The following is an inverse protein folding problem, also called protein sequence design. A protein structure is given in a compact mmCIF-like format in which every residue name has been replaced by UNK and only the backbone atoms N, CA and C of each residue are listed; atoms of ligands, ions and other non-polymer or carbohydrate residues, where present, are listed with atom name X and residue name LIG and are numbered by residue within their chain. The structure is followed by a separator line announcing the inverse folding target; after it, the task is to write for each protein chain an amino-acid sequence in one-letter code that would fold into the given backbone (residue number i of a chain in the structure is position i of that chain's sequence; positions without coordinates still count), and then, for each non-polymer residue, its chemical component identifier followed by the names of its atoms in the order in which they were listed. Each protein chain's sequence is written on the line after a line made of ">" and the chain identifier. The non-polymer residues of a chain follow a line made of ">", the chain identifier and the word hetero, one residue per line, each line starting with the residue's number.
data_IF_156881954704
#
_entry.id   IF_156881954704
#
_cell.length_a   1.000
_cell.length_b   1.000
_cell.length_c   1.000
_cell.angle_alpha   90.00
_cell.angle_beta   90.00
_cell.angle_gamma   90.00
#
_symmetry.space_group_name_H-M   'P 1'
#
loop_
_entity.id
_entity.type
_entity.pdbx_description
1 polymer ?
#
# COMPACT_ATOMS: atom_id res chain seq x y z
N UNK A 1 -6.65 3.02 -4.15
CA UNK A 1 -6.62 1.70 -4.46
C UNK A 1 -7.83 1.27 -3.68
N UNK A 2 -8.55 1.02 -2.25
CA UNK A 2 -9.78 0.55 -2.01
C UNK A 2 -10.71 1.54 -2.14
N UNK A 3 -11.03 2.64 -2.38
CA UNK A 3 -12.14 3.31 -3.07
C UNK A 3 -12.33 2.85 -4.59
N UNK A 4 -11.26 2.64 -5.06
CA UNK A 4 -11.64 2.37 -6.62
C UNK A 4 -12.31 0.79 -6.87
N UNK A 5 -11.41 -0.11 -5.96
CA UNK A 5 -11.86 -1.42 -5.87
C UNK A 5 -13.69 -1.20 -5.71
N UNK A 6 -14.08 -0.61 -4.48
CA UNK A 6 -15.67 -0.28 -4.00
C UNK A 6 -16.33 0.76 -5.62
N UNK A 7 -15.54 0.77 -6.37
CA UNK A 7 -16.26 1.31 -7.21
C UNK A 7 -16.79 2.71 -6.71
N UNK A 8 -16.45 3.34 -5.74
CA UNK A 8 -16.95 4.47 -5.11
C UNK A 8 -16.23 5.67 -5.73
N UNK A 9 -17.25 6.90 -5.48
CA UNK A 9 -16.99 8.38 -6.26
C UNK A 9 -16.20 8.87 -5.36
N UNK A 10 -15.18 9.64 -5.06
CA UNK A 10 -14.47 10.72 -4.87
C UNK A 10 -13.48 11.08 -5.13
N UNK A 11 -13.33 12.98 -4.55
CA UNK A 11 -12.25 13.81 -5.09
C UNK A 11 -11.20 13.72 -4.32
N UNK A 12 -9.83 14.06 -4.97
CA UNK A 12 -8.75 14.09 -4.05
C UNK A 12 -8.38 15.53 -3.92
N UNK A 13 -8.19 15.48 -2.60
CA UNK A 13 -6.96 16.55 -2.48
C UNK A 13 -5.65 16.70 -2.09
N UNK A 14 -5.09 17.08 -2.44
CA UNK A 14 -3.29 17.03 -2.11
C UNK A 14 -3.34 18.36 -1.09
N UNK A 15 -1.93 17.89 0.19
CA UNK A 15 -1.31 18.99 0.33
C UNK A 15 0.38 18.86 0.33
N UNK A 16 1.09 19.93 0.52
CA UNK A 16 2.47 20.13 0.61
C UNK A 16 2.67 19.59 2.13
N UNK A 17 3.35 18.65 2.01
CA UNK A 17 4.10 17.86 3.09
C UNK A 17 5.43 18.38 3.17
N UNK A 18 6.13 18.95 2.27
CA UNK A 18 7.62 19.58 2.37
C UNK A 18 7.63 21.12 3.01
N UNK A 19 6.64 21.42 2.48
CA UNK A 19 6.55 23.24 3.32
C UNK A 19 5.63 23.07 5.04
N UNK A 20 5.47 21.63 5.41
CA UNK A 20 4.40 21.81 6.22
C UNK A 20 2.97 21.78 6.56
N UNK A 21 2.40 21.87 5.53
CA UNK A 21 1.04 22.28 5.46
C UNK A 21 0.01 21.05 6.30
N UNK A 22 0.49 20.19 6.63
CA UNK A 22 0.11 18.91 7.59
C UNK A 22 0.31 18.93 8.63
N UNK A 23 1.01 20.43 9.33
CA UNK A 23 1.51 21.14 10.94
C UNK A 23 0.64 22.41 11.10
N UNK A 24 -0.33 22.70 9.81
CA UNK A 24 -0.81 24.09 9.95
C UNK A 24 -2.48 23.64 10.38
N UNK A 25 -2.78 24.52 11.37
CA UNK A 25 -4.44 24.30 11.61
C UNK A 25 -5.56 24.50 10.91
N UNK A 26 -4.90 25.26 9.30
CA UNK A 26 -6.02 25.34 8.37
C UNK A 26 -6.16 23.90 7.49
N UNK A 27 -5.39 22.89 7.88
CA UNK A 27 -5.60 21.71 7.17
C UNK A 27 -6.66 20.79 7.68
N UNK A 28 -7.36 20.17 7.21
CA UNK A 28 -8.51 19.61 7.57
C UNK A 28 -7.72 18.17 8.97
N UNK A 29 -6.67 17.73 8.59
CA UNK A 29 -6.35 16.80 8.98
C UNK A 29 -5.41 17.30 10.58
N UNK A 30 -5.71 18.22 10.75
CA UNK A 30 -4.79 18.87 12.03
C UNK A 30 -5.59 18.19 12.81
N UNK A 31 -6.60 18.45 12.94
CA UNK A 31 -7.33 17.61 14.27
C UNK A 31 -6.96 16.05 14.93
N UNK A 32 -6.45 15.42 13.42
CA UNK A 32 -6.14 14.05 13.12
C UNK A 32 -4.63 13.59 13.80
N UNK A 33 -4.39 12.77 13.50
CA UNK A 33 -2.96 12.03 13.35
C UNK A 33 -1.90 12.76 13.02
N UNK A 34 -2.56 13.94 12.22
CA UNK A 34 -1.20 14.76 10.99
C UNK A 34 -0.66 14.31 10.37
N UNK A 35 -0.81 13.44 9.17
CA UNK A 35 -0.54 12.19 8.83
C UNK A 35 -1.58 12.35 6.99
N UNK A 36 -0.94 12.14 6.37
CA UNK A 36 -2.05 11.56 5.11
C UNK A 36 -1.88 9.94 4.99
N UNK A 37 -2.61 9.61 4.65
CA UNK A 37 -4.05 9.88 3.85
C UNK A 37 -5.33 9.92 5.08
N UNK A 38 -5.83 11.08 4.76
CA UNK A 38 -7.18 11.22 5.64
C UNK A 38 -8.58 11.26 4.61
N UNK A 39 -9.27 10.36 4.83
CA UNK A 39 -10.84 9.88 4.07
C UNK A 39 -11.57 11.36 4.83
N UNK A 40 -12.53 11.36 4.45
CA UNK A 40 -13.72 12.24 4.81
C UNK A 40 -14.88 11.72 4.11
N UNK A 41 -16.14 11.66 4.93
CA UNK A 41 -16.97 10.89 4.49
C UNK A 41 -18.10 11.71 5.51
N UNK A 42 -19.12 12.69 4.31
CA UNK A 42 -19.87 13.75 5.17
C UNK A 42 -18.90 14.49 6.11
N UNK A 43 -20.03 14.24 7.54
CA UNK A 43 -19.02 15.19 8.81
C UNK A 43 -17.95 14.15 9.49
N UNK A 44 -17.65 12.73 8.70
CA UNK A 44 -17.23 11.78 9.78
C UNK A 44 -14.93 12.15 8.65
N UNK A 45 -14.05 11.92 9.85
CA UNK A 45 -13.21 11.88 9.48
C UNK A 45 -12.16 11.07 10.17
N UNK A 46 -11.54 10.39 8.97
CA UNK A 46 -10.54 8.97 9.81
C UNK A 46 -8.79 9.31 9.04
N UNK A 47 -8.01 8.97 9.73
CA UNK A 47 -6.88 9.32 9.36
C UNK A 47 -6.06 6.84 9.69
N UNK A 48 -5.12 7.05 8.90
CA UNK A 48 -4.37 5.72 9.19
C UNK A 48 -5.14 5.06 7.66
N UNK A 49 -4.34 4.42 7.20
CA UNK A 49 -4.61 3.85 6.10
C UNK A 49 -5.17 2.28 6.13
N UNK A 50 -4.80 1.92 7.37
CA UNK A 50 -5.63 0.21 7.38
C UNK A 50 -6.93 0.87 8.00
N UNK A 51 -7.35 1.98 8.81
CA UNK A 51 -8.39 1.93 9.44
C UNK A 51 -9.39 2.46 8.24
N UNK A 52 -9.00 3.02 7.81
CA UNK A 52 -9.67 3.63 6.10
C UNK A 52 -10.00 2.91 5.58
N UNK A 53 -9.38 1.62 5.09
CA UNK A 53 -10.34 0.61 4.47
C UNK A 53 -11.03 -0.31 4.89
N UNK A 54 -10.35 -0.82 6.40
CA UNK A 54 -11.60 -1.42 7.14
C UNK A 54 -12.51 -0.77 7.64
N UNK A 55 -12.74 0.50 7.27
CA UNK A 55 -14.08 1.40 7.64
C UNK A 55 -14.71 1.08 6.05
N UNK A 56 -14.19 1.29 5.17
CA UNK A 56 -14.35 1.25 3.90
C UNK A 56 -15.40 -0.18 3.78
N UNK A 57 -14.75 -1.51 4.28
CA UNK A 57 -14.76 -2.75 4.36
C UNK A 57 -16.41 -2.76 4.90
N UNK A 58 -16.54 -2.10 5.92
CA UNK A 58 -17.60 -2.22 6.76
C UNK A 58 -18.84 -0.99 6.34
N UNK A 59 -18.69 -0.08 5.92
CA UNK A 59 -19.55 1.10 5.30
C UNK A 59 -19.97 0.50 4.13
N UNK A 60 -19.34 0.05 3.20
CA UNK A 60 -19.79 -0.43 2.39
C UNK A 60 -19.69 -1.99 2.05
N UNK A 61 -19.96 -2.38 2.32
CA UNK A 61 -19.95 -3.84 2.01
C UNK A 61 -20.74 -4.80 1.72
N UNK A 62 -20.08 -6.44 0.84
CA UNK A 62 -20.95 -7.32 0.32
C UNK A 62 -22.73 -7.28 0.24
N UNK A 63 -23.71 -7.85 -0.20
CA UNK A 63 -23.34 -8.36 -2.24
C UNK A 63 -23.34 -6.67 -2.83
N UNK A 64 -23.72 -5.64 -1.71
CA UNK A 64 -23.79 -4.14 -2.90
C UNK A 64 -22.53 -3.70 -3.36
N UNK A 65 -21.18 -3.75 -2.88
CA UNK A 65 -20.14 -3.42 -2.84
C UNK A 65 -19.09 -4.50 -2.95
N UNK A 66 -18.03 -4.40 -3.78
CA UNK A 66 -17.16 -5.40 -4.04
C UNK A 66 -16.31 -5.36 -2.07
N UNK A 67 -15.90 -6.44 -1.77
CA UNK A 67 -15.25 -6.93 -0.39
C UNK A 67 -13.70 -6.35 -1.20
N UNK A 68 -12.85 -6.24 0.12
CA UNK A 68 -11.70 -6.28 -0.07
C UNK A 68 -10.30 -6.81 0.81
N UNK A 69 -11.37 -7.42 1.93
CA UNK A 69 -11.03 -8.01 2.69
C UNK A 69 -11.28 -9.78 2.35
N UNK A 70 -10.33 -11.13 2.91
CA UNK A 70 -11.13 -12.15 3.27
C UNK A 70 -12.43 -12.60 3.30
N UNK A 71 -12.96 -13.01 3.24
CA UNK A 71 -14.34 -13.72 3.98
C UNK A 71 -14.37 -14.50 5.22
N UNK A 72 -13.06 -15.48 4.54
CA UNK A 72 -12.53 -16.50 5.80
C UNK A 72 -11.71 -15.65 6.94
N UNK A 73 -12.53 -16.53 8.07
CA UNK A 73 -11.79 -15.23 9.22
C UNK A 73 -9.85 -14.96 9.59
N UNK A 74 -9.54 -16.38 9.54
CA UNK A 74 -8.18 -16.77 9.40
C UNK A 74 -7.13 -15.80 8.55
N UNK A 75 -7.90 -15.80 6.93
CA UNK A 75 -6.97 -15.15 6.28
C UNK A 75 -7.65 -13.44 6.07
N UNK A 76 -8.61 -13.43 6.59
CA UNK A 76 -8.70 -11.97 6.73
C UNK A 76 -7.92 -11.09 7.93
N UNK A 77 -7.26 -12.30 9.37
CA UNK A 77 -6.72 -11.97 10.39
C UNK A 77 -5.12 -11.80 9.81
N UNK A 78 -4.65 -13.03 8.76
CA UNK A 78 -3.52 -12.49 8.13
C UNK A 78 -3.31 -11.24 7.00
N UNK A 79 -4.24 -10.98 6.52
CA UNK A 79 -4.20 -9.92 5.79
C UNK A 79 -4.36 -8.90 7.00
N UNK A 80 -5.07 -8.04 7.86
CA UNK A 80 -4.43 -7.68 8.71
C UNK A 80 -3.31 -7.49 9.25
N UNK A 81 -2.39 -9.12 9.62
CA UNK A 81 -1.07 -9.04 10.15
C UNK A 81 -0.52 -8.75 9.33
N UNK A 82 -0.10 -8.97 7.67
CA UNK A 82 0.17 -7.77 6.41
C UNK A 82 0.67 -6.63 6.66
N UNK A 83 -0.95 -6.18 6.37
CA UNK A 83 -0.95 -4.93 6.44
C UNK A 83 0.08 -3.96 8.10
N UNK A 84 -0.41 -3.96 9.05
CA UNK A 84 0.11 -4.05 10.33
C UNK A 84 1.72 -4.22 10.33
N UNK A 85 2.44 -5.32 9.68
CA UNK A 85 3.73 -5.76 10.07
C UNK A 85 4.51 -4.66 8.95
N UNK A 86 3.95 -4.78 7.62
CA UNK A 86 4.63 -3.53 6.77
C UNK A 86 4.19 -1.68 6.96
N UNK A 87 3.60 -1.71 8.18
CA UNK A 87 3.36 0.05 8.56
C UNK A 87 4.51 -0.34 9.63
N UNK A 88 4.72 -1.22 10.21
CA UNK A 88 5.21 -0.76 11.86
C UNK A 88 6.96 -1.78 11.58
N UNK A 89 7.17 -1.98 10.50
CA UNK A 89 8.46 -3.18 10.34
C UNK A 89 9.36 -2.12 8.74
N UNK A 90 10.43 -3.24 8.93
CA UNK A 90 11.25 -2.49 7.36
C UNK A 90 11.37 -1.40 7.29
N UNK A 91 11.78 -0.99 8.34
CA UNK A 91 12.10 0.38 8.35
C UNK A 91 13.02 1.03 7.43
N UNK A 92 14.01 -0.03 7.19
CA UNK A 92 15.68 0.10 6.42
C UNK A 92 14.94 0.10 4.74
N UNK A 93 14.44 -0.73 4.70
CA UNK A 93 13.20 -0.79 2.79
C UNK A 93 13.34 0.45 2.72
N UNK A 94 12.30 1.14 3.54
CA UNK A 94 11.27 1.88 3.31
C UNK A 94 12.04 3.35 3.65
N UNK A 95 13.36 3.44 4.18
CA UNK A 95 14.29 4.75 4.77
C UNK A 95 14.49 4.48 3.23
N UNK A 96 15.87 3.40 2.55
CA UNK A 96 16.74 3.13 1.49
C UNK A 96 16.14 3.56 0.28
N UNK A 97 14.79 2.49 0.15
CA UNK A 97 13.71 2.86 -1.31
C UNK A 97 12.82 3.52 -1.17
N UNK A 98 12.68 4.81 -0.60
CA UNK A 98 11.16 5.67 -0.62
C UNK A 98 10.49 5.43 -1.84
N UNK A 99 9.05 5.76 -1.51
CA UNK A 99 8.26 5.46 -2.62
C UNK A 99 8.49 6.63 -4.28
N UNK A 100 9.36 7.87 -3.99
CA UNK A 100 10.02 8.31 -4.97
C UNK A 100 10.77 7.05 -5.88
N UNK A 101 11.67 6.31 -5.70
CA UNK A 101 12.16 5.13 -6.06
C UNK A 101 10.42 4.30 -6.67
N UNK A 102 9.70 4.24 -6.35
CA UNK A 102 8.40 3.79 -6.88
C UNK A 102 7.51 4.37 -8.08
N UNK A 103 7.33 5.98 -7.79
CA UNK A 103 6.78 6.64 -8.31
C UNK A 103 7.47 7.77 -9.23
N UNK A 104 8.60 7.84 -8.64
CA UNK A 104 8.84 8.76 -9.87
C UNK A 104 10.54 8.67 -10.19
N UNK A 105 10.66 7.04 -9.99
CA UNK A 105 11.78 6.78 -10.73
C UNK A 105 13.22 7.14 -9.93
N UNK A 106 13.18 7.56 -8.96
CA UNK A 106 14.28 7.63 -7.89
C UNK A 106 15.54 6.86 -7.77
N UNK A 107 16.45 6.68 -8.20
CA UNK A 107 18.11 6.07 -7.56
C UNK A 107 18.16 6.54 -7.08
N UNK A 108 18.94 5.09 -5.67
CA UNK A 108 19.30 5.32 -4.55
C UNK A 108 20.79 4.47 -4.65
N UNK A 109 21.53 4.29 -3.54
CA UNK A 109 22.53 3.65 -3.29
C UNK A 109 22.72 2.21 -2.94
N UNK A 110 24.01 1.13 -3.31
CA UNK A 110 23.21 -0.10 -2.94
C UNK A 110 22.91 0.00 -1.60
N UNK A 111 22.06 -0.91 -1.21
CA UNK A 111 21.19 -1.47 0.28
C UNK A 111 22.68 -1.43 1.26
N UNK A 112 22.32 -0.68 2.35
CA UNK A 112 23.16 -1.30 3.26
C UNK A 112 22.93 -2.76 4.34
N UNK A 113 23.94 -3.45 5.16
CA UNK A 113 23.32 -4.41 5.91
C UNK A 113 22.23 -4.30 6.73
N UNK A 114 21.48 -3.36 6.89
CA UNK A 114 20.42 -3.51 7.49
C UNK A 114 19.30 -3.49 6.49
N UNK A 115 19.61 -2.49 5.95
CA UNK A 115 18.50 -2.76 4.26
C UNK A 115 18.50 -4.01 3.79
N UNK A 116 19.81 -5.08 3.30
CA UNK A 116 19.62 -6.57 3.18
C UNK A 116 18.97 -7.35 4.07
N UNK A 117 19.32 -7.13 5.02
CA UNK A 117 18.67 -8.02 6.11
C UNK A 117 17.35 -8.05 6.25
N UNK A 118 16.70 -6.66 5.96
CA UNK A 118 15.40 -6.24 5.95
C UNK A 118 14.36 -7.09 4.49
N UNK A 119 15.69 -6.57 3.29
CA UNK A 119 15.26 -7.82 2.28
C UNK A 119 14.71 -8.85 2.75
N UNK A 120 16.25 -9.59 3.21
CA UNK A 120 15.97 -11.11 3.43
C UNK A 120 14.71 -11.57 4.15
N UNK A 121 14.33 -10.57 5.41
CA UNK A 121 13.50 -10.79 5.85
C UNK A 121 11.65 -10.77 5.21
N UNK A 122 11.66 -9.55 4.44
CA UNK A 122 10.64 -9.60 3.55
C UNK A 122 10.58 -10.64 2.59
N UNK A 123 11.61 -10.81 1.67
CA UNK A 123 11.41 -12.26 1.07
C UNK A 123 11.36 -13.26 1.82
N UNK A 124 11.79 -14.22 2.71
CA UNK A 124 11.21 -14.92 3.72
C UNK A 124 9.66 -14.95 4.12
N UNK A 125 9.13 -13.81 4.39
CA UNK A 125 7.59 -13.82 4.61
C UNK A 125 6.81 -14.16 3.56
N UNK A 126 7.65 -13.32 2.22
CA UNK A 126 6.65 -13.16 1.16
C UNK A 126 6.67 -14.41 0.63
N UNK A 127 7.54 -15.60 0.71
CA UNK A 127 7.53 -16.48 -0.23
C UNK A 127 6.61 -17.77 1.09
N UNK A 128 6.90 -17.33 2.02
CA UNK A 128 6.20 -18.35 3.26
C UNK A 128 4.46 -18.31 2.76
N UNK A 129 4.16 -16.85 2.65
CA UNK A 129 2.76 -16.03 2.57
C UNK A 129 2.18 -16.95 0.94
N UNK A 130 3.26 -16.60 -0.12
CA UNK A 130 2.53 -16.96 -1.62
C UNK A 130 2.50 -18.59 -1.48
N UNK A 131 1.33 -18.94 -2.03
CA UNK A 131 1.24 -20.36 -2.29
C UNK A 131 1.28 -20.83 -3.73
N UNK A 132 2.09 -21.80 -3.71
CA UNK A 132 2.48 -21.86 -5.57
C UNK A 132 1.45 -22.29 -6.48
N UNK A 133 1.41 -21.30 -7.67
CA UNK A 133 0.26 -21.41 -8.71
C UNK A 133 -0.91 -20.69 -8.39
N UNK A 134 -0.82 -19.58 -7.13
CA UNK A 134 -2.03 -18.94 -6.71
C UNK A 134 -1.45 -17.41 -7.04
N UNK A 135 -1.97 -16.25 -7.90
CA UNK A 135 -1.85 -15.33 -8.18
C UNK A 135 -1.80 -14.29 -7.22
N UNK A 136 -2.83 -14.26 -6.02
CA UNK A 136 -3.09 -13.80 -4.85
C UNK A 136 -2.34 -13.99 -3.32
N UNK A 137 -2.48 -13.64 -2.62
CA UNK A 137 -2.06 -14.19 -1.13
C UNK A 137 -3.23 -15.24 -0.72
N UNK A 138 -4.33 -15.09 -0.97
CA UNK A 138 -5.53 -15.75 -0.13
C UNK A 138 -6.86 -16.08 -1.25
N UNK A 139 -6.26 -16.36 -2.94
CA UNK A 139 -7.03 -17.34 -3.58
C UNK A 139 -7.76 -15.67 -4.44
N UNK A 140 -8.87 -15.70 -4.26
CA UNK A 140 -8.87 -13.98 -4.30
C UNK A 140 -7.77 -12.96 -4.01
N UNK A 141 -8.18 -11.89 -4.97
CA UNK A 141 -6.78 -10.82 -4.46
C UNK A 141 -8.11 -9.70 -2.95
N UNK A 142 -6.91 -9.36 -2.46
CA UNK A 142 -7.07 -8.27 -1.18
C UNK A 142 -6.39 -7.42 -0.91
N UNK A 143 -6.90 -6.55 -0.34
CA UNK A 143 -6.02 -5.26 -0.19
C UNK A 143 -4.77 -5.27 0.17
N UNK A 144 -4.57 -6.56 0.90
CA UNK A 144 -3.09 -7.07 1.57
C UNK A 144 -2.17 -7.08 0.29
N UNK A 145 -2.63 -7.50 -0.64
CA UNK A 145 -2.01 -7.64 -2.15
C UNK A 145 -1.17 -6.74 -2.69
N UNK A 146 -1.86 -6.04 -2.60
CA UNK A 146 -1.52 -4.22 -3.22
C UNK A 146 -0.53 -3.49 -1.81
N UNK A 147 -0.45 -4.33 -0.84
CA UNK A 147 0.29 -3.39 0.34
C UNK A 147 1.95 -4.23 0.34
N UNK A 148 1.39 -5.73 0.08
CA UNK A 148 2.89 -6.55 -0.12
C UNK A 148 3.43 -6.30 -1.01
N UNK A 149 2.58 -6.03 -2.80
CA UNK A 149 3.46 -5.53 -3.92
C UNK A 149 4.10 -4.29 -4.39
N UNK A 150 3.66 -3.29 -3.32
CA UNK A 150 4.34 -1.71 -2.90
C UNK A 150 5.58 -2.26 -2.29
N UNK A 151 5.88 -2.59 -1.44
CA UNK A 151 6.72 -3.09 -0.79
C UNK A 151 8.01 -4.00 -1.41
N UNK A 152 7.59 -5.25 -2.02
CA UNK A 152 8.22 -5.56 -3.23
C UNK A 152 8.98 -4.78 -3.93
N UNK A 153 8.20 -3.52 -4.91
CA UNK A 153 8.68 -3.13 -5.91
C UNK A 153 9.10 -1.56 -5.44
N UNK A 154 9.66 -1.39 -4.20
CA UNK A 154 10.48 -0.60 -3.88
C UNK A 154 12.10 -1.58 -4.25
N UNK A 155 11.99 -2.59 -4.15
CA UNK A 155 13.45 -3.07 -4.54
C UNK A 155 13.42 -3.57 -5.91
N UNK A 156 12.14 -4.21 -6.74
CA UNK A 156 11.72 -4.65 -7.89
C UNK A 156 12.45 -3.30 -9.32
N UNK A 157 11.37 -2.24 -8.66
CA UNK A 157 11.63 -0.85 -9.59
C UNK A 157 13.53 -0.30 -9.80
N UNK A 158 13.83 -0.50 -8.63
CA UNK A 158 14.63 0.10 -8.21
C UNK A 158 15.98 -0.57 -9.03
N UNK A 159 15.61 -2.11 -8.99
CA UNK A 159 16.50 -2.86 -9.84
C UNK A 159 17.47 -3.41 -8.65
N UNK A 160 17.00 -3.89 -8.18
CA UNK A 160 17.99 -4.62 -6.85
C UNK A 160 17.69 -6.34 -6.97
N UNK A 161 18.56 -7.08 -6.57
CA UNK A 161 17.71 -8.52 -6.72
C UNK A 161 16.90 -8.67 -5.75
N UNK A 162 15.99 -9.61 -6.62
CA UNK A 162 14.68 -10.28 -6.13
C UNK A 162 14.35 -11.08 -6.37
N UNK A 163 14.09 -12.22 -6.00
CA UNK A 163 13.42 -13.81 -6.41
C UNK A 163 12.64 -13.82 -7.35
N UNK A 164 12.96 -14.46 -8.29
CA UNK A 164 11.60 -14.50 -9.47
C UNK A 164 10.23 -14.08 -9.61
N UNK A 165 10.29 -15.48 -8.38
CA UNK A 165 8.80 -15.15 -8.12
C UNK A 165 8.23 -14.43 -7.01
N UNK A 166 8.53 -13.46 -6.72
CA UNK A 166 8.32 -12.29 -5.76
C UNK A 166 8.43 -11.21 -6.85
N UNK A 167 9.30 -10.99 -7.70
CA UNK A 167 9.25 -10.21 -9.29
C UNK A 167 7.88 -10.39 -9.75
N UNK A 168 7.35 -11.54 -10.36
CA UNK A 168 6.10 -12.39 -10.81
C UNK A 168 5.07 -11.71 -10.03
N UNK A 169 5.08 -11.42 -8.71
CA UNK A 169 3.93 -11.65 -8.38
C UNK A 169 3.51 -10.45 -8.42
N UNK A 170 4.71 -9.61 -7.76
CA UNK A 170 4.62 -8.07 -7.48
C UNK A 170 4.15 -7.36 -9.16
N UNK A 171 5.15 -7.74 -9.78
CA UNK A 171 4.50 -7.12 -11.45
C UNK A 171 2.91 -7.61 -11.92
N UNK A 172 2.47 -8.74 -11.62
CA UNK A 172 1.01 -9.20 -11.37
C UNK A 172 0.12 -8.08 -10.46
N UNK A 173 0.33 -7.87 -9.48
CA UNK A 173 -0.22 -7.56 -8.57
C UNK A 173 -0.19 -5.76 -8.75
N UNK A 174 1.14 -5.13 -9.77
CA UNK A 174 0.51 -4.06 -9.81
C UNK A 174 -0.05 -3.54 -11.22
N UNK A 175 -0.29 -4.49 -12.03
CA UNK A 175 -1.02 -4.83 -13.61
C UNK A 175 -2.41 -4.32 -13.14
N UNK A 176 -3.34 -4.27 -11.70
CA UNK A 176 -4.01 -3.99 -11.11
C UNK A 176 -4.77 -2.83 -11.56
N UNK A 177 -5.69 -2.57 -12.26
CA UNK A 177 -6.89 -1.22 -12.85
C UNK A 177 -6.26 -0.50 -11.58
N UNK A 178 -6.91 -0.42 -10.32
CA UNK A 178 -6.75 0.45 -9.18
C UNK A 178 -5.32 1.08 -8.97
N UNK A 179 -4.62 -0.16 -8.84
CA UNK A 179 -3.52 0.64 -8.96
C UNK A 179 -2.53 1.28 -9.93
N UNK A 180 -2.86 1.36 -11.27
CA UNK A 180 -2.52 1.69 -12.45
C UNK A 180 -3.24 2.95 -12.62
N UNK A 181 -4.33 3.04 -12.29
CA UNK A 181 -4.91 4.47 -12.03
C UNK A 181 -4.51 5.40 -11.32
N UNK A 182 -3.92 4.91 -9.81
CA UNK A 182 -3.05 5.60 -9.10
C UNK A 182 -2.10 5.75 -9.38
N UNK A 183 -0.97 5.01 -9.87
CA UNK A 183 0.17 5.39 -10.81
C UNK A 183 -0.07 6.69 -11.67
N UNK A 184 -1.02 6.08 -12.82
CA UNK A 184 -1.00 7.96 -13.52
C UNK A 184 -1.44 8.92 -12.47
N UNK A 185 -2.04 8.94 -11.72
CA UNK A 185 -2.44 10.26 -10.41
C UNK A 185 -1.14 10.44 -10.29
N UNK A 186 -0.01 9.96 -9.72
CA UNK A 186 1.21 10.38 -9.46
C UNK A 186 2.04 11.19 -10.26
N UNK A 187 1.61 10.39 -11.53
CA UNK A 187 2.95 10.62 -12.70
C UNK A 187 2.53 12.28 -13.01
N UNK A 188 0.94 12.56 -12.94
CA UNK A 188 0.33 14.02 -13.46
C UNK A 188 0.47 15.23 -12.34
N UNK A 189 1.44 14.44 -11.26
CA UNK A 189 1.14 15.21 -9.90
C UNK A 189 2.63 15.58 -9.54
N UNK A 190 3.81 15.28 -10.48
CA UNK A 190 4.91 15.17 -10.53
C UNK A 190 5.71 15.91 -11.15
N UNK A 191 5.29 16.91 -12.04
CA UNK A 191 5.51 17.50 -13.67
C UNK A 191 4.41 18.45 -13.27
#
# INVERSE_FOLDING_TARGET
>A
VALQEKGLSFHIKTIDLDSGEHLQPTWQGYGQTRRVPLLQIDDFELSESSAIAEYLEDRFAPPTWERIYPLDLENRARARQIQAWLRSDLMPIREERPTDVVFAGAKKAPLTAEGKASAEKLFAMAEHLLVLGQPNLFGEWCIADTDLALMINRLVLHGDEVPERLVDYATFQWQRASVQRFIALSAKQSG
#
